data_IF_344881074213
#
_entry.id   IF_344881074213
#
_cell.length_a   1.000
_cell.length_b   1.000
_cell.length_c   1.000
_cell.angle_alpha   90.00
_cell.angle_beta   90.00
_cell.angle_gamma   90.00
#
_symmetry.space_group_name_H-M   'P 1'
#
loop_
_entity.id
_entity.type
_entity.pdbx_description
1 polymer ?
#
# COMPACT_ATOMS: atom_id res chain seq x y z
N UNK A 1 0.72 -15.78 -12.10
CA UNK A 1 0.13 -14.82 -12.12
C UNK A 1 1.56 -14.74 -13.18
N UNK A 2 1.09 -13.70 -14.14
CA UNK A 2 2.17 -12.92 -15.06
C UNK A 2 3.02 -11.92 -14.55
N UNK A 3 3.98 -11.86 -14.06
CA UNK A 3 4.64 -10.71 -13.75
C UNK A 3 5.25 -9.94 -15.02
N UNK A 4 5.11 -9.04 -14.69
CA UNK A 4 5.60 -7.34 -15.71
C UNK A 4 6.83 -7.05 -15.40
N UNK A 5 7.77 -7.70 -16.13
CA UNK A 5 9.19 -6.81 -15.64
C UNK A 5 9.43 -5.64 -15.33
N UNK A 6 10.09 -5.16 -14.41
CA UNK A 6 10.26 -3.38 -14.04
C UNK A 6 8.92 -2.92 -12.87
N UNK A 7 8.16 -4.04 -12.46
CA UNK A 7 7.15 -3.57 -11.53
C UNK A 7 7.17 -3.49 -10.34
N UNK A 8 6.85 -3.15 -9.26
CA UNK A 8 6.51 -3.30 -7.83
C UNK A 8 6.44 -4.57 -7.26
N UNK A 9 6.13 -5.81 -8.32
CA UNK A 9 6.02 -6.68 -7.83
C UNK A 9 7.06 -7.91 -7.87
N UNK A 10 7.98 -7.09 -8.64
CA UNK A 10 9.26 -7.69 -8.73
C UNK A 10 10.21 -8.22 -7.48
N UNK A 11 9.59 -7.05 -6.45
CA UNK A 11 9.85 -7.70 -5.13
C UNK A 11 9.05 -8.76 -5.04
N UNK A 12 9.94 -10.01 -4.10
CA UNK A 12 9.32 -11.19 -3.92
C UNK A 12 8.36 -10.65 -2.67
N UNK A 13 7.38 -11.14 -2.49
CA UNK A 13 6.45 -11.36 -1.47
C UNK A 13 5.24 -9.63 -1.68
N UNK A 14 5.44 -9.15 -2.12
CA UNK A 14 4.42 -8.05 -3.13
C UNK A 14 3.71 -8.67 -4.30
N UNK A 15 2.41 -7.95 -3.78
CA UNK A 15 1.26 -8.52 -4.47
C UNK A 15 0.46 -7.24 -4.63
N UNK A 16 0.12 -6.88 -5.71
CA UNK A 16 -0.94 -5.92 -6.46
C UNK A 16 -2.06 -6.33 -6.59
N UNK A 17 -3.38 -5.53 -6.01
CA UNK A 17 -4.71 -5.87 -7.00
C UNK A 17 -5.24 -4.28 -7.01
N UNK A 18 -6.31 -4.39 -7.83
CA UNK A 18 -7.22 -3.19 -8.46
C UNK A 18 -8.58 -3.64 -8.60
N UNK A 19 -8.96 -2.88 -8.15
CA UNK A 19 -10.45 -2.48 -8.78
C UNK A 19 -10.95 -1.15 -8.92
N UNK A 20 -11.73 -0.65 -10.44
CA UNK A 20 -12.17 -0.17 -10.82
C UNK A 20 -13.80 -0.29 -10.94
N UNK A 21 -14.80 0.77 -10.47
CA UNK A 21 -15.80 0.98 -10.92
C UNK A 21 -16.34 1.22 -12.48
N UNK A 22 -16.65 0.03 -13.06
CA UNK A 22 -16.93 0.50 -14.58
C UNK A 22 -17.96 1.72 -14.94
N UNK A 23 -18.77 2.02 -14.10
CA UNK A 23 -19.72 2.68 -14.33
C UNK A 23 -19.33 4.59 -14.23
N UNK A 24 -18.27 4.32 -13.37
CA UNK A 24 -17.66 5.75 -12.95
C UNK A 24 -16.25 6.06 -12.79
N UNK A 25 -15.84 7.22 -12.62
CA UNK A 25 -14.29 7.45 -12.96
C UNK A 25 -13.50 7.04 -11.50
N UNK A 26 -13.93 5.64 -10.75
CA UNK A 26 -13.52 5.40 -9.44
C UNK A 26 -13.00 3.86 -9.01
N UNK A 27 -12.30 3.59 -8.07
CA UNK A 27 -11.65 2.58 -7.77
C UNK A 27 -10.77 2.67 -6.64
N UNK A 28 -9.94 1.49 -6.60
CA UNK A 28 -8.76 1.52 -5.26
C UNK A 28 -8.08 0.40 -5.86
N UNK A 29 -6.27 0.86 -5.09
CA UNK A 29 -5.25 -0.46 -5.80
C UNK A 29 -5.27 -0.67 -4.46
N UNK A 30 -5.04 -1.80 -3.95
CA UNK A 30 -3.92 -2.20 -2.65
C UNK A 30 -2.67 -3.32 -2.77
N UNK A 31 -1.47 -2.70 -2.46
CA UNK A 31 -0.59 -3.65 -2.06
C UNK A 31 -0.33 -4.15 -1.15
N UNK A 32 -0.51 -5.59 -1.15
CA UNK A 32 -0.63 -6.39 -0.41
C UNK A 32 1.06 -7.25 0.26
N UNK A 33 1.50 -7.08 1.46
CA UNK A 33 2.91 -7.56 1.67
C UNK A 33 2.65 -9.25 2.89
N UNK A 34 3.05 -10.16 1.97
CA UNK A 34 2.76 -11.38 2.06
C UNK A 34 4.20 -12.12 1.74
N UNK A 35 5.04 -12.32 3.83
CA UNK A 35 4.41 -12.16 4.78
C UNK A 35 4.40 -10.42 5.30
N UNK A 36 3.63 -10.26 6.30
CA UNK A 36 3.63 -8.67 6.83
C UNK A 36 5.43 -7.78 6.80
N UNK A 37 5.50 -6.41 6.13
CA UNK A 37 6.51 -5.99 6.15
C UNK A 37 6.49 -5.16 7.28
N UNK A 38 7.74 -4.52 7.17
CA UNK A 38 8.16 -3.17 7.91
C UNK A 38 7.87 -2.05 7.09
N UNK A 39 7.17 -0.62 7.33
CA UNK A 39 6.57 -0.05 7.29
C UNK A 39 6.44 1.67 7.70
N UNK A 40 7.29 3.00 6.74
CA UNK A 40 6.64 3.82 7.31
C UNK A 40 6.23 4.87 6.05
N UNK A 41 6.10 6.22 6.19
CA UNK A 41 5.28 6.85 5.54
C UNK A 41 5.30 8.50 5.82
N UNK A 42 5.95 8.96 4.54
CA UNK A 42 6.25 10.29 4.74
C UNK A 42 5.23 11.10 3.66
N UNK A 43 4.40 11.95 4.14
CA UNK A 43 3.11 13.02 4.03
C UNK A 43 3.68 14.10 3.78
N UNK A 44 3.90 14.51 2.25
CA UNK A 44 4.20 15.80 1.55
C UNK A 44 3.18 16.88 1.03
N UNK A 45 2.16 16.45 1.16
CA UNK A 45 1.33 17.32 0.43
C UNK A 45 0.59 17.88 1.61
N UNK A 46 0.28 19.24 1.36
CA UNK A 46 -0.71 20.25 2.21
C UNK A 46 -1.99 20.01 2.85
N UNK A 47 -2.35 18.89 1.80
CA UNK A 47 -3.90 18.51 2.18
C UNK A 47 -4.48 17.03 1.92
N UNK A 48 -3.13 16.57 3.43
CA UNK A 48 -3.39 14.59 3.14
C UNK A 48 -5.28 14.24 3.18
N UNK A 49 -5.67 13.26 2.51
CA UNK A 49 -6.65 12.30 2.89
C UNK A 49 -5.95 10.83 3.51
N UNK A 50 -5.60 11.16 4.54
CA UNK A 50 -4.47 9.77 4.76
C UNK A 50 -5.20 8.95 6.09
N UNK A 51 -5.06 7.52 6.17
CA UNK A 51 -5.54 7.03 7.49
C UNK A 51 -4.59 6.02 7.99
N UNK A 52 -4.61 5.76 9.19
CA UNK A 52 -3.58 5.07 9.92
C UNK A 52 -1.81 5.33 9.65
N UNK A 53 -1.78 6.66 9.59
CA UNK A 53 -0.36 7.61 9.35
C UNK A 53 0.36 7.39 10.66
N UNK A 54 -0.61 7.60 12.10
CA UNK A 54 0.39 8.09 13.14
C UNK A 54 1.18 6.49 13.03
N UNK A 55 0.18 5.43 13.12
CA UNK A 55 0.64 3.39 13.26
C UNK A 55 1.83 3.41 12.96
N UNK A 56 2.47 4.51 11.94
CA UNK A 56 3.55 4.02 11.16
C UNK A 56 4.82 5.05 11.91
N UNK A 57 5.00 5.71 12.68
CA UNK A 57 5.89 6.56 13.25
C UNK A 57 6.88 5.42 13.68
N UNK A 58 7.99 5.46 13.95
CA UNK A 58 8.58 4.70 14.77
C UNK A 58 8.97 4.87 16.20
N UNK A 59 8.58 3.73 17.12
CA UNK A 59 8.48 3.57 18.22
C UNK A 59 7.11 3.27 18.64
N UNK A 60 5.91 3.02 17.83
CA UNK A 60 4.40 2.49 18.22
C UNK A 60 4.76 1.17 18.52
N UNK A 61 4.06 0.81 18.62
CA UNK A 61 3.05 -0.54 18.85
C UNK A 61 2.96 -1.18 17.57
N UNK A 62 2.85 -0.90 16.48
CA UNK A 62 2.63 -1.79 15.27
C UNK A 62 4.19 -1.73 14.45
N UNK A 63 4.74 -2.77 14.09
CA UNK A 63 6.03 -3.12 13.64
C UNK A 63 5.29 -3.88 11.96
N UNK A 64 4.81 -4.05 11.94
CA UNK A 64 4.41 -4.49 10.49
C UNK A 64 3.03 -4.33 9.75
N UNK A 65 2.98 -4.27 8.65
CA UNK A 65 1.83 -3.78 7.86
C UNK A 65 1.47 -4.80 7.00
N UNK A 66 0.19 -5.32 6.94
CA UNK A 66 0.22 -6.19 5.48
C UNK A 66 -0.15 -5.18 4.28
N UNK A 67 -1.14 -4.56 4.20
CA UNK A 67 -1.49 -3.64 3.29
C UNK A 67 -1.10 -2.43 2.86
N UNK A 68 -1.04 -1.61 2.18
CA UNK A 68 -1.55 -0.28 1.60
C UNK A 68 -2.16 -0.20 0.78
N UNK A 69 -3.21 0.61 0.98
CA UNK A 69 -4.76 1.16 -0.36
C UNK A 69 -4.25 2.40 -0.62
N UNK A 70 -4.89 2.70 -1.59
CA UNK A 70 -4.50 4.17 -2.66
C UNK A 70 -6.39 3.97 -3.34
#
# INVERSE_FOLDING_TARGET
MALFPGSITDIQGLRVGHHTDARRPTGCTVVLCEPAAACGVDVRGAAPGTRETDLLAPGNLVDKVHAIVL
#
